data_IF_395248479845
#
_entry.id   IF_395248479845
#
_cell.length_a   1.000
_cell.length_b   1.000
_cell.length_c   1.000
_cell.angle_alpha   90.00
_cell.angle_beta   90.00
_cell.angle_gamma   90.00
#
_symmetry.space_group_name_H-M   'P 1'
#
loop_
_entity.id
_entity.type
_entity.pdbx_description
1 polymer ?
#
# COMPACT_ATOMS: atom_id res chain seq x y z
N UNK A 1 -4.67 1.25 21.73
CA UNK A 1 -4.58 0.35 21.76
C UNK A 1 -3.74 -0.56 22.69
N UNK A 2 -2.39 -0.01 23.09
CA UNK A 2 -1.84 -0.72 24.59
C UNK A 2 -2.99 -0.60 25.78
N UNK A 3 -4.15 0.00 25.51
CA UNK A 3 -4.96 -0.34 26.95
C UNK A 3 -5.83 -1.34 26.78
N UNK A 4 -6.08 -2.11 25.92
CA UNK A 4 -6.89 -3.12 25.61
C UNK A 4 -6.18 -3.96 25.92
N UNK A 5 -4.99 -4.30 24.44
CA UNK A 5 -4.24 -5.54 24.25
C UNK A 5 -3.06 -5.29 24.79
N UNK A 6 -2.31 -5.21 26.19
CA UNK A 6 -1.23 -4.65 26.70
C UNK A 6 -0.06 -5.55 26.81
N UNK A 7 -0.18 -6.72 26.30
CA UNK A 7 0.88 -7.77 25.83
C UNK A 7 1.23 -7.48 24.27
N UNK A 8 0.94 -6.75 23.70
CA UNK A 8 1.62 -6.33 22.22
C UNK A 8 2.60 -5.50 22.57
N UNK A 9 3.53 -5.48 21.53
CA UNK A 9 4.89 -4.99 21.04
C UNK A 9 4.47 -4.24 19.61
N UNK A 10 5.58 -3.23 19.51
CA UNK A 10 5.72 -2.45 18.19
C UNK A 10 5.54 -2.83 17.37
N UNK A 11 6.42 -4.68 17.01
CA UNK A 11 6.89 -4.67 15.53
C UNK A 11 5.73 -5.31 15.03
N UNK A 12 5.07 -5.36 13.83
CA UNK A 12 4.20 -5.88 13.43
C UNK A 12 3.56 -5.67 11.82
N UNK A 13 3.15 -6.97 11.07
CA UNK A 13 2.67 -6.85 9.54
C UNK A 13 1.62 -7.38 9.76
N UNK A 14 0.78 -6.66 8.40
CA UNK A 14 -0.58 -6.98 7.95
C UNK A 14 -0.57 -7.55 6.16
N UNK A 15 -1.04 -7.96 6.06
CA UNK A 15 -1.50 -8.27 4.76
C UNK A 15 -2.64 -8.70 4.68
N UNK A 16 -3.67 -8.07 3.77
CA UNK A 16 -4.76 -8.39 3.12
C UNK A 16 -5.02 -8.59 1.76
N UNK A 17 -5.39 -10.11 1.28
CA UNK A 17 -6.00 -10.17 0.02
C UNK A 17 -7.21 -9.61 -0.29
N UNK A 18 -7.58 -9.09 -1.56
CA UNK A 18 -8.57 -8.83 -2.13
C UNK A 18 -9.03 -9.37 -3.37
N UNK A 19 -9.81 -10.06 -3.31
CA UNK A 19 -10.38 -10.55 -4.37
C UNK A 19 -11.62 -9.31 -5.04
N UNK A 20 -11.25 -9.63 -6.60
CA UNK A 20 -11.45 -8.39 -8.13
C UNK A 20 -12.46 -8.87 -8.62
N UNK A 21 -13.27 -8.79 -9.08
CA UNK A 21 -14.33 -8.68 -10.23
C UNK A 21 -13.71 -8.61 -11.90
N UNK A 22 -13.17 -9.56 -12.35
CA UNK A 22 -11.85 -10.14 -13.34
C UNK A 22 -12.68 -8.90 -14.68
N UNK A 23 -13.56 -8.40 -15.39
CA UNK A 23 -14.28 -7.47 -16.18
C UNK A 23 -14.24 -6.29 -15.78
N UNK A 24 -14.92 -5.58 -14.33
CA UNK A 24 -14.84 -4.65 -13.81
C UNK A 24 -13.70 -4.05 -13.13
N UNK A 25 -12.77 -5.09 -12.88
CA UNK A 25 -11.79 -4.29 -11.52
C UNK A 25 -12.27 -4.13 -10.45
N UNK A 26 -13.11 -3.97 -10.18
CA UNK A 26 -13.32 -3.98 -9.01
C UNK A 26 -13.08 -4.76 -7.65
N UNK A 27 -13.28 -4.40 -6.40
CA UNK A 27 -13.10 -5.28 -5.22
C UNK A 27 -14.52 -6.01 -4.68
N UNK A 28 -14.44 -6.77 -4.76
CA UNK A 28 -15.47 -7.92 -4.54
C UNK A 28 -15.75 -8.08 -2.94
N UNK A 29 -14.59 -8.89 -2.23
CA UNK A 29 -14.30 -8.78 -0.45
C UNK A 29 -12.97 -8.88 -0.68
N UNK A 30 -12.51 -9.04 1.15
CA UNK A 30 -11.67 -9.13 1.72
C UNK A 30 -11.70 -10.78 1.92
N UNK A 31 -10.68 -11.69 1.16
CA UNK A 31 -10.35 -13.06 1.09
C UNK A 31 -9.42 -13.26 2.27
N UNK A 32 -8.29 -13.00 2.65
CA UNK A 32 -7.42 -13.18 3.58
C UNK A 32 -7.26 -12.03 4.26
N UNK A 33 -6.95 -12.49 5.51
CA UNK A 33 -6.14 -11.22 6.77
C UNK A 33 -5.09 -12.07 7.36
N UNK A 34 -4.02 -11.22 7.36
CA UNK A 34 -2.66 -12.23 8.11
C UNK A 34 -1.83 -11.04 8.69
N UNK A 35 -1.83 -11.22 10.04
CA UNK A 35 -1.26 -10.30 11.36
C UNK A 35 -0.81 -11.12 11.98
N UNK A 36 1.13 -10.15 11.77
CA UNK A 36 1.85 -10.91 12.36
C UNK A 36 2.28 -10.13 13.48
N UNK A 37 2.48 -10.32 14.73
CA UNK A 37 2.32 -8.87 15.73
C UNK A 37 3.10 -9.12 16.87
N UNK A 38 4.30 -8.93 17.19
CA UNK A 38 4.91 -8.66 18.40
C UNK A 38 4.58 -9.23 19.52
N UNK A 39 4.79 -9.93 20.57
CA UNK A 39 3.98 -9.80 22.42
C UNK A 39 4.59 -10.28 22.85
N UNK A 40 5.02 -10.21 24.41
CA UNK A 40 5.08 -10.48 25.55
C UNK A 40 4.70 -11.83 25.83
N UNK A 41 5.80 -12.55 26.41
CA UNK A 41 5.24 -13.67 26.84
C UNK A 41 4.20 -14.08 28.38
N UNK A 42 2.91 -13.72 27.99
CA UNK A 42 1.67 -13.54 28.95
C UNK A 42 1.05 -15.04 29.45
N UNK A 43 1.23 -15.79 28.72
CA UNK A 43 0.97 -16.93 28.97
C UNK A 43 2.04 -17.79 29.88
N UNK A 44 2.84 -18.52 30.63
CA UNK A 44 4.13 -18.79 31.00
C UNK A 44 3.82 -20.57 31.46
N UNK A 45 4.27 -21.81 31.08
CA UNK A 45 4.11 -22.87 31.67
C UNK A 45 4.65 -22.84 33.16
N UNK A 46 3.97 -23.85 33.68
CA UNK A 46 3.91 -24.12 35.58
C UNK A 46 2.29 -24.52 35.25
N UNK A 47 2.07 -24.68 36.70
CA UNK A 47 0.74 -25.20 37.72
C UNK A 47 0.17 -26.52 36.38
N UNK A 48 1.09 -27.62 35.93
CA UNK A 48 0.35 -28.44 34.89
C UNK A 48 0.40 -27.78 33.49
N UNK A 49 0.65 -26.58 33.14
CA UNK A 49 1.05 -26.34 31.64
C UNK A 49 2.09 -26.79 31.46
N UNK A 50 2.29 -27.72 30.06
CA UNK A 50 3.47 -27.54 29.60
C UNK A 50 3.89 -26.23 29.01
N UNK A 51 4.79 -26.23 28.43
CA UNK A 51 5.44 -24.98 27.32
C UNK A 51 4.60 -25.18 25.97
N UNK A 52 4.63 -25.77 25.61
CA UNK A 52 3.61 -26.10 24.05
C UNK A 52 1.96 -25.81 24.05
N UNK A 53 1.23 -26.33 25.79
CA UNK A 53 0.26 -25.67 25.98
C UNK A 53 0.35 -24.28 25.80
N UNK A 54 1.04 -23.90 26.98
CA UNK A 54 1.40 -22.51 27.42
C UNK A 54 1.36 -21.55 25.98
N UNK A 55 2.16 -22.08 25.08
CA UNK A 55 1.70 -21.30 23.81
C UNK A 55 0.71 -21.59 23.10
N UNK A 56 0.42 -22.50 23.08
CA UNK A 56 -1.11 -22.75 22.57
C UNK A 56 -2.19 -21.79 23.03
N UNK A 57 -2.54 -21.84 24.26
CA UNK A 57 -3.34 -21.10 24.06
C UNK A 57 -3.16 -19.22 24.59
N UNK A 58 -1.58 -19.20 24.65
CA UNK A 58 -1.54 -18.00 24.02
C UNK A 58 -1.45 -16.98 22.71
N UNK A 59 -1.48 -18.24 21.53
CA UNK A 59 -1.69 -17.48 20.01
C UNK A 59 -3.31 -17.80 19.97
N UNK A 60 -4.28 -18.91 20.52
CA UNK A 60 -5.70 -18.62 21.02
C UNK A 60 -6.14 -17.16 21.37
N UNK A 61 -5.95 -16.83 22.18
CA UNK A 61 -6.09 -15.92 22.74
C UNK A 61 -5.37 -14.41 21.86
N UNK A 62 -4.29 -14.43 21.07
CA UNK A 62 -3.72 -13.59 20.57
C UNK A 62 -4.90 -13.61 19.32
N UNK A 63 -5.29 -14.53 18.21
CA UNK A 63 -6.10 -14.72 17.65
C UNK A 63 -7.56 -14.34 18.00
N UNK A 64 -7.89 -14.62 18.62
CA UNK A 64 -9.32 -14.07 19.61
C UNK A 64 -9.74 -12.54 19.33
N UNK A 65 -8.51 -12.15 20.44
CA UNK A 65 -8.76 -10.41 20.63
C UNK A 65 -8.40 -10.01 18.61
N UNK A 66 -7.26 -10.29 18.07
CA UNK A 66 -7.51 -9.91 16.39
C UNK A 66 -8.89 -10.19 16.16
N UNK A 67 -9.87 -11.40 16.17
CA UNK A 67 -10.86 -11.26 15.74
C UNK A 67 -11.78 -10.31 16.11
N UNK A 68 -11.96 -10.07 17.56
CA UNK A 68 -13.04 -9.81 17.98
C UNK A 68 -12.99 -8.51 18.64
N UNK A 69 -11.55 -7.33 18.68
CA UNK A 69 -10.76 -6.36 18.78
C UNK A 69 -10.59 -5.50 18.30
N UNK A 70 -9.38 -6.35 17.21
CA UNK A 70 -8.48 -5.49 16.19
C UNK A 70 -9.67 -5.46 14.65
N UNK A 71 -10.05 -6.02 14.31
CA UNK A 71 -10.84 -6.28 12.81
C UNK A 71 -12.08 -5.42 13.00
N UNK A 72 -12.96 -5.53 14.00
CA UNK A 72 -14.00 -4.53 13.79
C UNK A 72 -13.69 -2.97 14.28
N UNK A 73 -12.17 -2.71 14.86
CA UNK A 73 -12.01 -1.35 14.88
C UNK A 73 -11.78 -0.78 14.00
N UNK A 74 -11.30 -1.57 12.99
CA UNK A 74 -10.82 -1.34 11.65
C UNK A 74 -11.47 -1.21 11.17
N UNK A 75 -12.68 -1.90 11.19
CA UNK A 75 -14.47 -1.71 10.19
C UNK A 75 -14.62 -0.69 11.14
N UNK A 76 -15.23 0.01 11.95
CA UNK A 76 -15.39 1.09 12.85
C UNK A 76 -14.67 2.08 12.28
N UNK A 77 -13.32 2.35 12.27
CA UNK A 77 -12.56 3.69 11.69
C UNK A 77 -12.78 3.56 10.22
N UNK A 78 -12.71 2.90 8.90
CA UNK A 78 -13.41 3.08 7.88
C UNK A 78 -14.67 3.73 7.48
N UNK A 79 -15.48 2.99 8.33
CA UNK A 79 -16.94 3.55 8.22
C UNK A 79 -17.23 5.37 8.81
N UNK A 80 -16.15 5.47 10.07
CA UNK A 80 -16.52 6.81 10.40
C UNK A 80 -15.37 7.87 9.47
N UNK A 81 -14.87 7.28 8.48
CA UNK A 81 -14.40 8.27 7.61
C UNK A 81 -14.84 8.02 6.10
N UNK A 82 -15.89 7.51 6.00
CA UNK A 82 -17.20 7.40 5.10
C UNK A 82 -16.24 6.73 4.02
N UNK A 83 -15.83 5.51 4.63
CA UNK A 83 -15.25 4.95 3.29
C UNK A 83 -16.43 3.44 2.90
N UNK A 84 -16.49 3.72 1.55
CA UNK A 84 -17.56 2.39 1.48
C UNK A 84 -16.37 1.09 1.56
N UNK A 85 -15.27 0.87 1.67
CA UNK A 85 -14.69 0.01 1.52
C UNK A 85 -14.56 -1.04 3.28
N UNK A 86 -15.65 -0.25 3.87
CA UNK A 86 -15.69 -1.57 5.24
C UNK A 86 -16.74 -2.39 5.35
N UNK A 87 -17.65 -2.15 4.00
CA UNK A 87 -18.32 -3.10 3.58
C UNK A 87 -18.02 -4.68 2.86
N UNK A 88 -16.12 -4.63 2.21
CA UNK A 88 -15.94 -5.78 1.63
C UNK A 88 -15.06 -6.23 2.95
N UNK A 89 -15.40 -6.09 3.93
CA UNK A 89 -14.56 -6.75 4.98
C UNK A 89 -16.14 -7.67 6.04
N UNK A 90 -16.24 -8.55 5.18
CA UNK A 90 -17.14 -9.33 5.26
C UNK A 90 -17.41 -10.80 6.50
N UNK A 91 -17.27 -11.30 6.68
CA UNK A 91 -17.50 -12.68 7.66
C UNK A 91 -16.85 -13.70 7.44
N UNK A 92 -16.52 -14.18 6.34
CA UNK A 92 -15.92 -14.66 5.31
C UNK A 92 -14.96 -15.28 5.12
N UNK A 93 -14.12 -14.46 5.48
CA UNK A 93 -12.49 -13.83 5.41
C UNK A 93 -11.51 -15.42 5.94
N UNK A 94 -10.51 -15.90 5.32
CA UNK A 94 -9.60 -16.56 6.37
C UNK A 94 -8.51 -15.39 6.82
N UNK A 95 -8.56 -15.94 8.21
CA UNK A 95 -7.77 -14.94 9.39
C UNK A 95 -6.15 -15.86 9.41
N UNK A 96 -5.55 -15.51 9.50
CA UNK A 96 -3.76 -16.01 9.71
C UNK A 96 -3.46 -14.91 10.77
N UNK A 97 -3.21 -15.15 12.17
CA UNK A 97 -2.44 -14.62 13.23
C UNK A 97 -1.15 -15.49 13.86
N UNK A 98 0.22 -14.77 13.22
CA UNK A 98 1.53 -15.10 13.56
C UNK A 98 1.46 -16.72 13.38
N UNK A 99 1.86 -16.83 12.09
CA UNK A 99 1.79 -17.98 11.83
C UNK A 99 2.32 -19.37 11.64
N UNK A 100 3.47 -18.56 12.07
CA UNK A 100 4.69 -19.18 12.43
C UNK A 100 5.18 -19.83 14.14
N UNK A 101 4.23 -19.20 14.92
CA UNK A 101 4.27 -19.42 16.28
C UNK A 101 4.30 -17.81 17.10
N UNK A 102 5.00 -17.81 18.43
CA UNK A 102 4.98 -16.91 18.95
C UNK A 102 6.21 -16.13 18.41
N UNK A 103 6.06 -14.83 18.91
CA UNK A 103 6.58 -13.36 18.08
C UNK A 103 7.21 -12.94 18.80
N UNK A 104 7.94 -12.94 20.05
CA UNK A 104 8.45 -12.52 21.19
C UNK A 104 9.45 -11.22 20.77
N UNK A 105 10.49 -11.62 20.33
CA UNK A 105 12.02 -11.19 19.51
C UNK A 105 11.52 -10.84 18.84
N UNK A 106 11.47 -9.26 18.84
CA UNK A 106 10.86 -8.12 16.90
C UNK A 106 11.44 -6.62 17.44
N UNK A 107 11.79 -5.90 16.43
CA UNK A 107 12.41 -5.00 16.39
C UNK A 107 13.85 -4.89 15.31
N UNK A 108 14.74 -4.04 15.80
CA UNK A 108 16.41 -4.37 15.57
C UNK A 108 17.24 -5.55 16.24
N UNK A 109 16.41 -6.50 17.30
CA UNK A 109 17.17 -7.68 17.98
C UNK A 109 16.69 -8.81 17.20
N UNK A 110 15.31 -8.24 16.51
CA UNK A 110 14.76 -9.54 15.34
C UNK A 110 15.57 -9.70 14.21
N UNK A 111 15.23 -8.49 13.82
CA UNK A 111 15.75 -8.14 12.35
C UNK A 111 16.19 -6.50 11.95
N UNK A 112 17.28 -6.23 11.51
CA UNK A 112 17.49 -4.83 11.50
C UNK A 112 17.02 -4.19 10.09
N UNK A 113 16.25 -3.39 9.92
CA UNK A 113 15.61 -2.41 8.95
C UNK A 113 16.80 -1.71 8.02
N UNK A 114 16.33 -1.54 6.69
CA UNK A 114 16.53 -0.24 6.25
C UNK A 114 15.97 0.66 5.39
N UNK A 115 16.32 1.93 5.92
CA UNK A 115 15.34 2.78 4.20
C UNK A 115 15.17 2.56 2.54
N UNK A 116 14.09 2.31 2.42
CA UNK A 116 13.72 1.48 1.02
C UNK A 116 14.08 0.32 0.64
N UNK A 117 13.54 -0.27 1.74
CA UNK A 117 14.03 -1.66 1.87
C UNK A 117 12.35 -2.30 1.75
N UNK A 118 11.27 -1.43 1.81
CA UNK A 118 9.45 -1.59 2.35
C UNK A 118 8.98 -0.79 0.82
N UNK A 119 9.55 -0.38 -0.36
CA UNK A 119 8.90 0.89 -1.23
C UNK A 119 7.73 0.38 -1.51
N UNK A 120 6.74 -0.82 -1.45
CA UNK A 120 5.90 -1.23 -2.42
C UNK A 120 5.13 -0.98 -1.27
N UNK A 121 5.20 -0.96 -0.09
CA UNK A 121 4.39 -0.97 1.25
C UNK A 121 4.49 0.62 1.14
N UNK A 122 5.38 1.16 0.99
CA UNK A 122 5.35 3.02 1.11
C UNK A 122 4.65 3.48 -0.17
N UNK A 123 4.26 2.97 -1.01
CA UNK A 123 3.57 3.45 -2.37
C UNK A 123 2.37 2.62 -2.23
N UNK A 124 2.00 1.80 -3.23
CA UNK A 124 0.62 1.38 -3.61
C UNK A 124 -0.21 0.10 -3.00
N UNK A 125 1.11 -0.51 -2.01
CA UNK A 125 1.10 -2.00 -1.35
C UNK A 125 0.40 -3.00 -2.97
N UNK A 126 1.70 -3.13 -3.86
CA UNK A 126 1.61 -3.94 -5.17
C UNK A 126 0.58 -3.95 -5.71
N UNK A 127 -0.85 -2.76 -5.89
CA UNK A 127 -1.83 -2.38 -6.48
C UNK A 127 -1.33 -2.12 -7.56
N UNK A 128 -0.18 -1.07 -7.62
CA UNK A 128 0.10 -0.30 -8.67
C UNK A 128 1.66 -0.29 -8.95
N UNK A 129 2.17 -0.29 -9.74
CA UNK A 129 3.72 -0.66 -10.61
C UNK A 129 4.42 0.16 -9.78
N UNK A 130 5.50 -0.09 -9.15
CA UNK A 130 6.77 0.70 -8.91
C UNK A 130 8.09 0.58 -9.84
N UNK A 131 8.82 1.52 -9.88
CA UNK A 131 10.16 1.75 -10.58
C UNK A 131 11.41 0.99 -9.62
N UNK A 132 11.06 0.92 -8.63
CA UNK A 132 12.02 0.15 -7.54
C UNK A 132 12.81 0.78 -7.20
N UNK A 133 12.87 2.45 -7.47
CA UNK A 133 13.88 3.29 -6.62
C UNK A 133 13.62 3.88 -5.21
N UNK A 134 13.75 3.43 -4.06
CA UNK A 134 13.36 4.34 -3.16
C UNK A 134 13.52 6.07 -3.08
N UNK A 135 12.40 6.44 -2.32
CA UNK A 135 12.42 8.13 -2.67
C UNK A 135 13.10 8.75 -0.92
N UNK A 136 13.33 7.90 -0.08
CA UNK A 136 14.13 8.73 0.91
C UNK A 136 15.79 8.41 0.77
N UNK A 137 16.15 9.84 0.56
CA UNK A 137 17.96 9.84 0.64
C UNK A 137 18.33 10.57 -0.66
N UNK A 138 17.07 10.64 -1.45
CA UNK A 138 17.45 10.99 -2.63
C UNK A 138 17.11 12.73 -2.84
N UNK A 139 17.77 13.66 -3.91
CA UNK A 139 17.60 15.06 -3.93
C UNK A 139 16.93 15.36 -5.43
N UNK A 140 16.19 16.21 -5.66
CA UNK A 140 15.61 16.01 -6.79
C UNK A 140 15.88 16.21 -7.85
N UNK A 141 16.93 15.80 -7.90
CA UNK A 141 17.75 15.12 -9.63
C UNK A 141 17.35 13.81 -9.79
N UNK A 142 16.91 13.25 -8.57
CA UNK A 142 17.13 11.57 -8.90
C UNK A 142 15.10 11.49 -9.20
N UNK A 143 15.60 10.96 -10.82
CA UNK A 143 14.27 10.59 -11.05
C UNK A 143 12.94 9.45 -10.78
N UNK A 144 13.96 8.52 -10.21
CA UNK A 144 13.49 7.55 -9.53
C UNK A 144 11.78 8.14 -8.50
N UNK A 145 12.51 9.50 -7.78
CA UNK A 145 11.45 10.14 -7.08
C UNK A 145 10.82 11.68 -7.38
N UNK A 146 11.71 12.35 -8.31
CA UNK A 146 10.90 13.40 -8.97
C UNK A 146 9.76 12.97 -10.11
N UNK A 147 10.18 12.20 -10.73
CA UNK A 147 9.41 11.68 -11.60
C UNK A 147 7.99 10.88 -11.41
N UNK A 148 8.49 9.99 -10.23
CA UNK A 148 7.51 9.06 -9.65
C UNK A 148 6.10 10.86 -9.03
N UNK A 149 6.78 11.48 -8.18
CA UNK A 149 5.24 12.52 -7.82
C UNK A 149 4.96 13.04 -9.27
N UNK A 150 6.00 13.30 -9.94
CA UNK A 150 5.21 14.02 -11.34
C UNK A 150 4.06 12.93 -12.01
N UNK A 151 4.29 11.38 -11.95
CA UNK A 151 3.69 10.22 -12.52
C UNK A 151 2.29 10.47 -11.56
N UNK A 152 1.93 10.47 -10.23
CA UNK A 152 1.27 10.40 -9.23
C UNK A 152 0.27 11.69 -9.83
N UNK A 153 1.17 12.95 -9.59
CA UNK A 153 0.02 14.56 -10.04
C UNK A 153 -0.59 14.37 -11.39
N UNK A 154 -0.55 13.58 -12.52
CA UNK A 154 -0.94 13.45 -13.50
C UNK A 154 -2.02 12.36 -13.47
N UNK A 155 -1.74 11.17 -12.92
CA UNK A 155 -2.83 10.21 -12.32
C UNK A 155 -4.11 10.93 -11.56
N UNK A 156 -3.26 11.00 -10.58
CA UNK A 156 -4.46 11.85 -9.93
C UNK A 156 -5.58 13.06 -10.63
N UNK A 157 -4.73 13.94 -11.59
CA UNK A 157 -5.27 14.70 -12.31
C UNK A 157 -6.53 14.04 -13.26
N UNK A 158 -5.70 12.80 -13.81
CA UNK A 158 -6.82 12.69 -15.02
C UNK A 158 -8.12 11.57 -14.13
N UNK A 159 -7.88 11.12 -12.88
CA UNK A 159 -9.17 10.82 -12.43
C UNK A 159 -10.21 11.98 -11.97
N UNK A 160 -9.42 12.74 -11.20
CA UNK A 160 -10.06 13.88 -11.09
C UNK A 160 -10.79 14.64 -11.97
N UNK A 161 -10.27 14.63 -13.43
CA UNK A 161 -10.82 15.13 -14.66
C UNK A 161 -12.06 14.00 -14.87
N UNK A 162 -12.76 12.84 -14.33
CA UNK A 162 -12.89 12.06 -15.08
C UNK A 162 -13.07 11.32 -16.22
N UNK A 163 -11.62 11.36 -16.22
CA UNK A 163 -11.00 10.58 -17.61
C UNK A 163 -11.16 9.15 -17.35
N UNK A 164 -10.56 8.22 -16.41
CA UNK A 164 -11.15 7.04 -15.75
C UNK A 164 -11.32 6.69 -14.69
N UNK A 165 -11.84 5.48 -13.50
CA UNK A 165 -12.16 5.75 -12.32
C UNK A 165 -10.53 5.54 -11.38
N UNK A 166 -9.23 4.40 -12.42
CA UNK A 166 -8.02 4.69 -11.80
C UNK A 166 -7.09 4.28 -12.84
N UNK A 167 -5.87 5.22 -12.82
CA UNK A 167 -5.21 5.25 -13.79
C UNK A 167 -3.61 4.84 -13.07
N UNK A 168 -2.81 4.07 -14.11
CA UNK A 168 -1.48 4.11 -13.72
C UNK A 168 -0.56 4.84 -14.75
N UNK A 169 0.29 5.70 -14.52
CA UNK A 169 1.09 6.39 -15.09
C UNK A 169 2.49 5.86 -15.26
N UNK A 170 3.44 5.60 -16.07
CA UNK A 170 4.85 5.49 -15.91
C UNK A 170 5.17 6.43 -17.05
N UNK A 171 6.59 6.66 -16.45
CA UNK A 171 7.78 7.36 -16.92
C UNK A 171 8.56 7.28 -17.26
N UNK A 172 9.86 6.68 -18.03
CA UNK A 172 10.71 5.84 -18.67
C UNK A 172 11.54 7.32 -18.76
N UNK A 173 12.86 6.65 -18.12
CA UNK A 173 14.22 8.52 -18.77
C UNK A 173 15.31 6.96 -19.03
N UNK A 174 16.27 7.64 -19.54
CA UNK A 174 17.67 7.40 -20.07
C UNK A 174 18.73 7.87 -19.48
N UNK A 175 19.86 7.67 -18.92
CA UNK A 175 20.81 8.96 -18.65
C UNK A 175 21.14 9.59 -19.48
N UNK A 176 21.29 11.18 -19.48
CA UNK A 176 21.73 11.92 -20.27
C UNK A 176 20.94 12.49 -21.17
N UNK A 177 19.70 11.88 -21.17
CA UNK A 177 18.68 12.46 -22.06
C UNK A 177 17.14 13.59 -21.27
N UNK A 178 17.10 14.37 -21.45
CA UNK A 178 15.97 15.05 -20.65
C UNK A 178 14.70 14.71 -20.79
N UNK A 179 14.41 14.46 -21.77
CA UNK A 179 13.19 14.22 -22.56
C UNK A 179 12.94 12.34 -22.15
N UNK A 180 11.75 12.61 -21.36
CA UNK A 180 11.14 11.08 -20.86
C UNK A 180 11.44 10.37 -22.60
N UNK A 181 11.65 8.93 -22.55
CA UNK A 181 11.94 7.89 -23.31
C UNK A 181 10.08 7.54 -23.48
N UNK A 182 9.85 7.69 -22.70
CA UNK A 182 7.88 6.84 -22.69
C UNK A 182 7.33 7.34 -21.84
N UNK A 183 5.94 7.28 -22.16
CA UNK A 183 5.20 7.54 -21.46
C UNK A 183 4.17 6.45 -21.23
N UNK A 184 3.88 5.82 -20.38
CA UNK A 184 2.90 4.81 -20.46
C UNK A 184 1.48 5.11 -19.37
N UNK A 185 0.43 4.81 -19.97
CA UNK A 185 -1.34 4.76 -19.54
C UNK A 185 -1.91 3.34 -19.25
N UNK A 186 -2.14 2.82 -18.38
CA UNK A 186 -3.47 2.01 -18.14
C UNK A 186 -4.34 2.62 -17.67
N UNK A 187 -5.72 2.82 -17.90
CA UNK A 187 -6.43 2.83 -17.05
C UNK A 187 -7.86 1.91 -16.62
N UNK A 188 -7.03 0.71 -16.49
CA UNK A 188 -7.53 -0.56 -16.02
C UNK A 188 -8.66 -0.80 -16.29
N UNK A 189 -8.75 -0.63 -17.82
CA UNK A 189 -10.59 -0.72 -18.43
C UNK A 189 -11.41 0.05 -17.92
N UNK A 190 -11.22 1.22 -17.62
CA UNK A 190 -12.38 2.31 -16.61
C UNK A 190 -13.16 2.35 -17.60
N UNK A 191 -14.41 2.73 -17.55
CA UNK A 191 -15.14 3.41 -18.59
C UNK A 191 -14.88 4.45 -19.12
N UNK A 192 -15.03 5.13 -20.42
CA UNK A 192 -14.71 6.63 -20.74
C UNK A 192 -15.72 7.52 -20.71
N UNK A 193 -15.97 8.11 -20.07
CA UNK A 193 -16.91 9.18 -20.32
C UNK A 193 -17.11 9.37 -21.82
N UNK A 194 -18.57 9.93 -22.51
CA UNK A 194 -18.58 10.00 -23.96
C UNK A 194 -18.04 11.08 -24.91
N UNK A 195 -17.24 11.97 -24.12
CA UNK A 195 -16.69 12.91 -24.86
C UNK A 195 -14.65 12.32 -24.92
N UNK A 196 -14.72 11.21 -24.22
CA UNK A 196 -13.67 10.11 -24.59
C UNK A 196 -13.87 8.66 -25.13
N UNK A 197 -14.93 8.55 -25.85
CA UNK A 197 -15.74 7.44 -26.29
C UNK A 197 -14.42 6.88 -27.27
N UNK A 198 -13.67 6.03 -27.85
CA UNK A 198 -13.22 5.04 -28.51
C UNK A 198 -11.42 6.12 -28.41
N UNK A 199 -11.43 7.07 -27.18
CA UNK A 199 -9.75 7.10 -27.05
C UNK A 199 -9.06 5.98 -26.16
N UNK A 200 -7.98 5.52 -26.91
CA UNK A 200 -6.76 4.56 -26.35
C UNK A 200 -6.18 5.34 -25.23
N UNK A 201 -5.38 4.38 -24.84
CA UNK A 201 -4.25 4.92 -23.27
C UNK A 201 -3.17 5.45 -23.99
N UNK A 202 -2.91 4.80 -25.29
CA UNK A 202 -1.98 4.97 -26.22
C UNK A 202 -2.25 6.76 -26.62
N UNK A 203 -3.30 7.56 -26.85
CA UNK A 203 -3.54 8.82 -27.13
C UNK A 203 -4.01 9.42 -25.64
N UNK A 204 -3.98 9.05 -24.63
CA UNK A 204 -4.11 10.18 -23.87
C UNK A 204 -2.67 9.94 -23.06
N UNK A 205 -1.35 9.12 -23.18
CA UNK A 205 0.11 9.26 -23.06
C UNK A 205 0.52 10.32 -23.43
N UNK A 206 0.24 10.38 -25.12
CA UNK A 206 0.26 11.51 -26.40
C UNK A 206 -0.11 12.81 -25.93
N UNK A 207 -0.98 12.97 -25.31
CA UNK A 207 -1.71 14.08 -24.91
C UNK A 207 -1.20 14.59 -23.89
N UNK A 208 -0.87 13.44 -22.64
CA UNK A 208 -0.25 14.05 -21.59
C UNK A 208 1.24 14.60 -22.23
N UNK A 209 2.34 13.61 -22.64
CA UNK A 209 3.71 14.32 -23.26
C UNK A 209 3.05 16.16 -23.74
N UNK A 210 2.36 15.97 -24.81
CA UNK A 210 1.74 17.57 -24.66
C UNK A 210 1.63 18.41 -23.72
N UNK A 211 0.95 18.01 -22.75
CA UNK A 211 0.48 19.16 -22.04
C UNK A 211 1.55 18.91 -20.60
N UNK A 212 2.15 18.41 -20.24
CA UNK A 212 3.24 18.43 -19.27
C UNK A 212 4.17 18.45 -19.94
N UNK A 213 4.87 19.06 -19.26
CA UNK A 213 6.52 19.13 -20.09
C UNK A 213 7.34 18.45 -18.32
N UNK A 214 8.20 17.08 -19.15
CA UNK A 214 8.27 16.01 -18.17
C UNK A 214 9.96 15.93 -18.16
N UNK A 215 10.81 17.00 -18.81
CA UNK A 215 12.21 17.19 -18.34
C UNK A 215 12.24 16.88 -16.97
N UNK A 216 13.49 16.47 -16.41
CA UNK A 216 13.85 16.56 -14.76
C UNK A 216 13.58 18.50 -14.16
N UNK A 217 14.27 18.98 -14.90
CA UNK A 217 14.24 20.38 -14.78
C UNK A 217 13.22 20.97 -14.29
N UNK A 218 12.06 20.71 -15.31
CA UNK A 218 10.54 21.45 -15.74
C UNK A 218 9.89 20.78 -14.61
N UNK A 219 10.30 19.22 -13.79
CA UNK A 219 9.48 18.70 -13.34
C UNK A 219 9.82 19.30 -11.83
N UNK A 220 11.25 19.39 -11.48
CA UNK A 220 11.63 20.21 -10.25
C UNK A 220 10.72 21.57 -10.22
N UNK A 221 11.18 22.33 -11.02
CA UNK A 221 10.17 23.87 -10.95
C UNK A 221 9.37 23.75 -10.72
N UNK A 222 8.11 22.93 -11.55
CA UNK A 222 6.78 22.68 -11.14
C UNK A 222 6.69 22.30 -9.61
N UNK A 223 7.15 21.76 -8.84
CA UNK A 223 6.42 20.91 -8.04
C UNK A 223 7.27 22.13 -6.51
N UNK A 224 8.56 22.74 -7.09
CA UNK A 224 8.98 23.60 -6.25
C UNK A 224 9.67 22.42 -5.09
N UNK A 225 10.72 21.77 -5.96
CA UNK A 225 11.72 20.06 -4.98
C UNK A 225 12.60 20.77 -5.06
N UNK A 226 12.88 22.17 -4.72
CA UNK A 226 14.04 22.54 -3.95
C UNK A 226 13.91 23.24 -2.57
N UNK A 227 12.48 22.83 -2.18
CA UNK A 227 12.45 23.62 -0.77
C UNK A 227 12.24 22.32 0.12
N UNK A 228 12.52 22.96 1.84
CA UNK A 228 12.89 21.76 2.60
C UNK A 228 10.96 20.98 2.87
N UNK A 229 10.10 20.96 1.60
CA UNK A 229 8.75 20.48 1.64
C UNK A 229 8.65 18.60 1.10
N UNK A 230 10.00 18.41 0.37
CA UNK A 230 10.50 17.59 -0.34
C UNK A 230 11.24 16.22 0.34
#
# INVERSE_FOLDING_TARGET
EGEVMTYLRPDSKSQVTIEYDERTNKPLRVHTIVVSTQHDEFILPGNGLTEKEAEERMQERIREDVRTILIPRVKARLERAGDKLAGLIGDDYILHVNPTGKFVIGGPHGDTGLTGRKIIVDTYGGRGAHGGGAFSGKDSSKVDRSAAYASRHIAKNLVAAGVADEVLVELSYAIGIAQPLSIYVDTYRSPRPAALEGMTDGEIARRIGRLFDLRPAAIVKRFGLKNPIF
#
